data_IF_682014464538
#
_entry.id   IF_682014464538
#
_cell.length_a   1.000
_cell.length_b   1.000
_cell.length_c   1.000
_cell.angle_alpha   90.00
_cell.angle_beta   90.00
_cell.angle_gamma   90.00
#
_symmetry.space_group_name_H-M   'P 1'
#
loop_
_entity.id
_entity.type
_entity.pdbx_description
1 polymer ?
#
# COMPACT_ATOMS: atom_id res chain seq x y z
N UNK A 1 7.24 21.52 14.82
CA UNK A 1 6.54 20.05 14.64
C UNK A 1 6.89 18.97 13.91
N UNK A 2 7.88 18.37 13.97
CA UNK A 2 8.36 17.00 12.55
C UNK A 2 7.64 15.89 12.74
N UNK A 3 6.75 16.62 11.90
CA UNK A 3 5.75 15.27 11.27
C UNK A 3 6.39 14.29 11.21
N UNK A 4 6.59 13.21 12.36
CA UNK A 4 7.03 11.78 11.62
C UNK A 4 5.82 11.34 11.43
N UNK A 5 6.12 10.65 9.73
CA UNK A 5 5.12 10.35 8.53
C UNK A 5 5.23 8.47 8.68
N UNK A 6 4.13 8.05 9.32
CA UNK A 6 4.02 6.81 9.53
C UNK A 6 4.04 5.71 8.20
N UNK A 7 4.16 6.42 7.09
CA UNK A 7 3.82 6.06 5.84
C UNK A 7 4.66 4.30 5.54
N UNK A 8 3.95 3.52 4.94
CA UNK A 8 4.37 2.02 4.70
C UNK A 8 5.08 2.25 3.99
N UNK A 9 6.30 1.29 4.09
CA UNK A 9 7.38 1.45 3.21
C UNK A 9 7.24 -0.22 2.31
N UNK A 10 8.05 -0.33 1.23
CA UNK A 10 7.50 -1.11 0.39
C UNK A 10 9.02 -2.01 0.36
N UNK A 11 8.56 -3.60 0.37
CA UNK A 11 9.77 -4.39 0.20
C UNK A 11 10.01 -4.86 -0.56
N UNK A 12 11.13 -6.07 -0.83
CA UNK A 12 10.94 -6.92 -1.52
C UNK A 12 10.12 -7.56 -2.55
N UNK A 13 9.36 -8.30 -1.49
CA UNK A 13 7.77 -8.99 -1.49
C UNK A 13 6.81 -8.61 -1.52
N UNK A 14 6.67 -7.04 -1.30
CA UNK A 14 5.39 -6.17 -1.36
C UNK A 14 5.33 -4.60 -1.90
N UNK A 15 4.83 -4.05 -2.05
CA UNK A 15 4.35 -2.72 -2.29
C UNK A 15 2.89 -2.41 -1.83
N UNK A 16 2.93 -0.60 -1.54
CA UNK A 16 1.83 -0.67 -0.70
C UNK A 16 1.55 0.90 -1.87
N UNK A 17 0.06 0.91 -2.26
CA UNK A 17 -0.47 1.63 -2.90
C UNK A 17 -1.74 2.25 -1.88
N UNK A 18 -1.17 3.71 -1.80
CA UNK A 18 -2.45 4.68 -1.64
C UNK A 18 -3.79 4.48 -1.94
N UNK A 19 -4.99 3.91 -1.58
CA UNK A 19 -6.09 4.15 -2.27
C UNK A 19 -6.78 4.77 -2.02
N UNK A 20 -7.69 5.50 -3.46
CA UNK A 20 -8.04 6.56 -4.26
C UNK A 20 -8.87 6.59 -5.58
N UNK A 21 -9.51 7.43 -6.00
CA UNK A 21 -9.86 6.98 -7.02
C UNK A 21 -9.97 6.54 -8.60
N UNK A 22 -8.44 6.73 -8.72
CA UNK A 22 -7.34 6.31 -9.88
C UNK A 22 -6.56 5.43 -9.70
N UNK A 23 -6.87 3.95 -8.33
CA UNK A 23 -6.25 2.84 -8.43
C UNK A 23 -7.08 1.90 -9.12
N UNK A 24 -6.72 1.82 -10.30
CA UNK A 24 -7.58 0.33 -11.53
C UNK A 24 -6.71 -1.13 -11.41
N UNK A 25 -7.45 -1.73 -11.39
CA UNK A 25 -6.95 -3.46 -11.65
C UNK A 25 -5.35 -3.22 -12.48
N UNK A 26 -5.61 -2.34 -13.96
CA UNK A 26 -4.71 -2.01 -14.88
C UNK A 26 -3.14 -1.42 -13.99
N UNK A 27 -3.82 -0.73 -13.22
CA UNK A 27 -2.56 0.02 -12.71
C UNK A 27 -2.04 -0.45 -12.26
N UNK A 28 -2.20 -1.50 -11.33
CA UNK A 28 -1.77 -2.42 -10.17
C UNK A 28 -0.60 -3.71 -11.16
N UNK A 29 -1.86 -4.35 -11.78
CA UNK A 29 -0.86 -5.52 -12.89
C UNK A 29 0.56 -4.45 -13.45
N UNK A 30 0.68 -3.29 -14.12
CA UNK A 30 1.85 -2.20 -14.47
C UNK A 30 2.30 -2.05 -13.38
N UNK A 31 2.12 -1.94 -12.32
CA UNK A 31 3.02 -1.83 -10.89
C UNK A 31 3.59 -3.20 -10.69
N UNK A 32 2.98 -4.48 -10.76
CA UNK A 32 3.71 -5.42 -10.26
C UNK A 32 4.61 -6.01 -11.56
N UNK A 33 4.28 -5.83 -12.84
CA UNK A 33 5.56 -5.49 -14.03
C UNK A 33 6.50 -4.77 -13.73
N UNK A 34 6.64 -3.58 -13.33
CA UNK A 34 7.57 -2.66 -12.96
C UNK A 34 8.48 -3.24 -11.82
N UNK A 35 8.00 -3.75 -10.88
CA UNK A 35 8.21 -4.04 -9.52
C UNK A 35 9.20 -5.70 -9.34
N UNK A 36 8.62 -6.57 -10.30
CA UNK A 36 8.73 -7.55 -10.20
C UNK A 36 9.39 -8.51 -11.61
N UNK A 37 8.91 -7.21 -12.37
CA UNK A 37 9.76 -7.97 -14.43
C UNK A 37 8.09 -8.14 -14.46
N UNK A 38 8.25 -7.99 -16.22
CA UNK A 38 7.36 -8.29 -17.20
C UNK A 38 6.58 -9.55 -16.93
N UNK A 39 7.20 -10.58 -16.77
CA UNK A 39 6.81 -12.22 -17.07
C UNK A 39 6.67 -12.44 -15.60
N UNK A 40 6.23 -11.72 -14.61
CA UNK A 40 5.37 -11.87 -13.05
C UNK A 40 4.15 -12.47 -13.39
N UNK A 41 3.61 -13.63 -12.81
CA UNK A 41 3.08 -14.47 -12.95
C UNK A 41 1.84 -13.91 -11.36
N UNK A 42 1.10 -13.68 -12.04
CA UNK A 42 -0.22 -12.56 -11.25
C UNK A 42 -0.62 -13.64 -10.34
N UNK A 43 -0.50 -15.00 -10.84
CA UNK A 43 -1.15 -16.16 -10.01
C UNK A 43 -0.74 -16.02 -8.23
N UNK A 44 0.60 -15.68 -8.08
CA UNK A 44 2.07 -15.69 -7.06
C UNK A 44 1.63 -13.87 -6.12
N UNK A 45 0.52 -12.94 -6.75
CA UNK A 45 0.27 -12.13 -6.12
C UNK A 45 -0.60 -12.47 -5.27
N UNK A 46 -0.94 -11.70 -4.40
CA UNK A 46 -1.63 -11.57 -3.14
C UNK A 46 -2.04 -9.87 -3.05
N UNK A 47 -3.81 -9.72 -3.53
CA UNK A 47 -3.83 -8.09 -3.15
C UNK A 47 -4.81 -7.70 -2.19
N UNK A 48 -4.64 -7.30 -0.61
CA UNK A 48 -5.50 -6.82 0.28
C UNK A 48 -5.19 -5.34 1.07
N UNK A 49 -6.45 -4.93 1.63
CA UNK A 49 -7.07 -4.03 2.08
C UNK A 49 -6.35 -3.00 3.21
N UNK A 50 -5.25 -2.27 3.88
CA UNK A 50 -4.99 -2.11 5.04
C UNK A 50 -5.39 -0.80 5.28
N UNK A 51 -5.33 -0.35 6.55
CA UNK A 51 -5.82 0.69 7.23
C UNK A 51 -4.73 0.87 7.73
N UNK A 52 -3.75 2.00 7.87
CA UNK A 52 -2.73 2.78 8.76
C UNK A 52 -2.65 4.02 8.91
N UNK A 53 -1.96 4.22 10.68
CA UNK A 53 -2.17 5.18 11.19
C UNK A 53 -1.02 6.09 10.28
N UNK A 54 -0.96 6.89 9.83
CA UNK A 54 -0.17 7.96 9.32
C UNK A 54 0.26 9.23 10.10
N UNK A 55 -0.53 9.97 10.17
CA UNK A 55 -1.17 10.73 11.68
C UNK A 55 -1.14 10.82 12.70
N UNK A 56 0.11 10.87 13.28
CA UNK A 56 0.03 10.75 15.11
C UNK A 56 0.17 11.96 15.87
N UNK A 57 0.00 12.80 15.27
CA UNK A 57 -0.37 14.43 15.79
C UNK A 57 -1.16 14.32 17.24
N UNK A 58 -1.16 13.69 18.44
CA UNK A 58 -2.15 13.57 19.14
C UNK A 58 -2.68 12.64 19.53
N UNK A 59 -2.10 11.29 18.91
CA UNK A 59 -2.45 10.29 19.23
C UNK A 59 -3.99 10.02 19.37
N UNK A 60 -4.41 10.42 18.78
CA UNK A 60 -6.24 9.88 19.18
C UNK A 60 -6.27 8.60 18.25
N UNK A 61 -6.64 7.41 18.87
CA UNK A 61 -7.02 5.98 17.97
C UNK A 61 -8.29 6.31 17.39
N UNK A 62 -9.01 7.24 17.76
CA UNK A 62 -10.60 7.15 17.17
C UNK A 62 -10.67 8.47 16.10
N UNK A 63 -9.69 9.40 15.65
CA UNK A 63 -9.84 10.50 14.99
C UNK A 63 -9.25 9.41 13.16
N UNK A 64 -10.80 9.40 12.58
CA UNK A 64 -10.59 8.51 10.86
C UNK A 64 -9.21 9.21 10.04
N UNK A 65 -9.14 10.61 10.02
CA UNK A 65 -7.99 11.33 9.33
C UNK A 65 -6.91 11.17 9.80
N UNK A 66 -6.20 10.65 10.82
CA UNK A 66 -5.37 9.90 11.38
C UNK A 66 -4.96 8.76 10.43
N UNK A 67 -5.94 7.95 9.76
CA UNK A 67 -5.72 6.68 8.91
C UNK A 67 -5.95 6.87 7.76
N UNK A 68 -4.77 6.68 6.85
CA UNK A 68 -5.30 6.25 5.19
C UNK A 68 -5.34 4.68 4.84
N UNK A 69 -5.77 4.61 3.83
CA UNK A 69 -6.46 3.02 3.62
C UNK A 69 -5.08 3.03 2.36
N UNK A 70 -4.82 1.78 2.38
CA UNK A 70 -3.71 1.21 1.21
C UNK A 70 -4.45 0.15 0.85
N UNK A 71 -4.23 -0.47 -0.46
CA UNK A 71 -3.94 -1.33 -1.28
C UNK A 71 -2.45 -2.51 -1.08
N UNK A 72 -2.43 -3.12 -0.22
CA UNK A 72 -0.54 -3.85 -0.20
C UNK A 72 -1.69 -5.04 -1.32
N UNK A 73 -0.19 -4.99 -2.10
CA UNK A 73 0.43 -5.89 -3.40
C UNK A 73 1.13 -6.87 -2.64
N UNK A 74 1.52 -7.74 -2.61
CA UNK A 74 2.73 -8.96 -2.20
C UNK A 74 2.60 -10.32 -2.85
N UNK A 75 4.16 -10.69 -2.92
CA UNK A 75 4.29 -11.72 -3.55
C UNK A 75 3.35 -13.14 -2.10
N UNK A 76 2.98 -13.97 -2.88
CA UNK A 76 2.68 -14.90 -1.99
C UNK A 76 4.13 -16.11 -1.41
N UNK A 77 4.00 -16.55 -0.53
CA UNK A 77 5.14 -16.76 0.23
C UNK A 77 4.60 -18.85 -0.43
#
# INVERSE_FOLDING_TARGET
>A
MQKYSNYPKDTNKGMFIESGANVTIHDIIERCRVKWGKDVDLSDIEVSAHKIQVNAIEYDLYDANDYIDFILVAMKD
#
